data_IF_961806897786
#
_entry.id   IF_961806897786
#
_cell.length_a   1.000
_cell.length_b   1.000
_cell.length_c   1.000
_cell.angle_alpha   90.00
_cell.angle_beta   90.00
_cell.angle_gamma   90.00
#
_symmetry.space_group_name_H-M   'P 1'
#
loop_
_entity.id
_entity.type
_entity.pdbx_description
1 polymer ?
#
# COMPACT_ATOMS: atom_id res chain seq x y z
N UNK A 1 7.06 0.34 -13.63
CA UNK A 1 5.95 1.51 -14.08
C UNK A 1 5.07 1.01 -12.86
N UNK A 2 3.95 1.86 -12.49
CA UNK A 2 2.89 1.59 -12.14
C UNK A 2 2.04 0.29 -13.08
N UNK A 3 0.96 -0.38 -12.16
CA UNK A 3 0.29 -1.35 -13.02
C UNK A 3 -1.63 -1.59 -12.38
N UNK A 4 -2.05 -0.26 -13.42
CA UNK A 4 -3.02 0.11 -13.24
C UNK A 4 -4.08 -0.85 -13.11
N UNK A 5 -3.83 -2.16 -13.95
CA UNK A 5 -5.20 -3.38 -14.32
C UNK A 5 -4.73 -4.63 -12.35
N UNK A 6 -3.76 -4.10 -11.72
CA UNK A 6 -3.45 -4.88 -10.65
C UNK A 6 -3.75 -3.90 -9.52
N UNK A 7 -4.04 -2.50 -9.95
CA UNK A 7 -4.38 -1.73 -8.52
C UNK A 7 -5.94 -1.40 -8.18
N UNK A 8 -6.01 -2.23 -7.20
CA UNK A 8 -7.69 -2.20 -6.84
C UNK A 8 -7.65 -2.14 -5.15
N UNK A 9 -9.39 -0.94 -5.45
CA UNK A 9 -9.86 -0.89 -3.62
C UNK A 9 -10.85 -1.59 -3.54
N UNK A 10 -10.50 -1.98 -2.36
CA UNK A 10 -11.82 -3.33 -1.71
C UNK A 10 -12.76 -3.02 -0.15
N UNK A 11 -13.59 -2.46 -0.87
CA UNK A 11 -14.59 -2.40 -0.13
C UNK A 11 -16.19 -3.39 -0.46
N UNK A 12 -17.30 -3.82 1.09
CA UNK A 12 -18.25 -3.82 0.67
C UNK A 12 -19.12 -3.76 -0.77
N UNK A 13 -19.07 -2.90 -0.59
CA UNK A 13 -19.85 -2.21 -2.23
C UNK A 13 -19.02 -1.41 -2.92
N UNK A 14 -19.27 -2.41 -4.27
CA UNK A 14 -18.74 -1.92 -5.60
C UNK A 14 -18.96 -0.04 -5.62
N UNK A 15 -19.94 0.31 -5.77
CA UNK A 15 -20.22 1.41 -5.73
C UNK A 15 -19.76 2.66 -4.83
N UNK A 16 -19.38 2.04 -4.07
CA UNK A 16 -18.82 3.20 -2.72
C UNK A 16 -17.39 3.33 -3.27
N UNK A 17 -16.85 2.37 -4.25
CA UNK A 17 -15.40 2.57 -4.55
C UNK A 17 -15.23 3.12 -6.30
N UNK A 18 -16.49 2.70 -7.31
CA UNK A 18 -16.75 3.04 -8.36
C UNK A 18 -18.06 3.30 -8.51
N UNK A 19 -18.75 4.30 -9.87
CA UNK A 19 -19.92 4.35 -10.72
C UNK A 19 -20.43 2.85 -11.35
N UNK A 20 -21.37 2.16 -11.36
CA UNK A 20 -21.83 1.34 -11.78
C UNK A 20 -22.05 1.29 -13.27
N UNK A 21 -21.26 0.82 -14.05
CA UNK A 21 -20.92 1.36 -16.01
C UNK A 21 -22.35 0.80 -16.24
N UNK A 22 -22.45 1.97 -17.27
CA UNK A 22 -24.28 1.17 -18.31
C UNK A 22 -23.30 0.44 -19.09
N UNK A 23 -23.80 -0.30 -19.58
CA UNK A 23 -24.16 -1.40 -20.85
C UNK A 23 -22.51 -2.26 -20.60
N UNK A 24 -22.64 -2.42 -19.37
CA UNK A 24 -21.26 -4.01 -19.23
C UNK A 24 -20.41 -3.05 -19.34
N UNK A 25 -19.56 -2.10 -19.93
CA UNK A 25 -18.51 -1.71 -20.22
C UNK A 25 -17.61 -1.51 -18.84
N UNK A 26 -15.69 -1.87 -18.64
CA UNK A 26 -15.18 -1.53 -17.79
C UNK A 26 -15.19 -0.23 -17.09
N UNK A 27 -15.22 0.28 -16.01
CA UNK A 27 -14.95 1.51 -15.35
C UNK A 27 -13.36 1.53 -15.43
N UNK A 28 -12.86 3.20 -16.29
CA UNK A 28 -12.16 4.05 -15.97
C UNK A 28 -11.35 4.66 -14.57
N UNK A 29 -12.29 4.72 -14.15
CA UNK A 29 -12.38 5.61 -12.71
C UNK A 29 -11.76 5.01 -11.36
N UNK A 30 -11.17 3.31 -11.67
CA UNK A 30 -11.24 2.79 -11.12
C UNK A 30 -11.52 1.39 -11.07
N UNK A 31 -10.83 0.26 -10.12
CA UNK A 31 -11.31 -0.97 -10.29
C UNK A 31 -11.29 -1.34 -8.65
N UNK A 32 -12.62 -2.12 -8.67
CA UNK A 32 -13.08 -2.79 -7.47
C UNK A 32 -12.79 -4.21 -7.44
N UNK A 33 -12.70 -4.50 -5.64
CA UNK A 33 -12.31 -6.10 -5.84
C UNK A 33 -13.14 -6.49 -4.40
N UNK A 34 -13.86 -7.73 -3.98
CA UNK A 34 -14.69 -8.05 -3.69
C UNK A 34 -13.54 -8.50 -1.93
N UNK A 35 -14.22 -8.30 -1.02
CA UNK A 35 -13.67 -8.68 -0.05
C UNK A 35 -13.01 -10.27 0.10
N UNK A 36 -14.03 -11.09 -0.35
CA UNK A 36 -13.72 -12.33 -0.60
C UNK A 36 -12.98 -12.78 -1.66
N UNK A 37 -12.53 -11.70 -2.75
CA UNK A 37 -11.44 -12.32 -3.43
C UNK A 37 -10.33 -11.91 -3.33
N UNK A 38 -10.40 -10.71 -2.47
CA UNK A 38 -9.16 -9.82 -1.92
C UNK A 38 -8.41 -10.84 -0.67
N UNK A 39 -9.38 -11.82 0.07
CA UNK A 39 -9.19 -12.54 0.67
C UNK A 39 -8.37 -14.11 0.07
N UNK A 40 -8.51 -14.72 -0.53
CA UNK A 40 -7.78 -15.10 -1.31
C UNK A 40 -7.02 -14.74 -1.99
N UNK A 41 -6.58 -13.88 -2.69
CA UNK A 41 -5.68 -12.95 -3.41
C UNK A 41 -4.49 -12.94 -2.63
N UNK A 42 -5.28 -12.80 -1.13
CA UNK A 42 -4.00 -12.32 -0.03
C UNK A 42 -3.51 -13.62 0.45
N UNK A 43 -4.28 -15.00 0.97
CA UNK A 43 -3.61 -15.98 0.65
C UNK A 43 -2.60 -16.55 0.01
N UNK A 44 -3.25 -16.70 -1.27
CA UNK A 44 -2.19 -16.90 -2.58
C UNK A 44 -0.34 -15.99 -2.58
N UNK A 45 -0.51 -15.31 -1.84
CA UNK A 45 0.53 -14.29 -1.31
C UNK A 45 1.56 -14.09 -0.96
N UNK A 46 0.95 -13.84 0.83
CA UNK A 46 1.41 -13.34 1.42
C UNK A 46 2.40 -14.18 2.74
N UNK A 47 1.67 -15.55 2.70
CA UNK A 47 2.15 -16.88 3.86
C UNK A 47 3.78 -17.01 3.24
N UNK A 48 4.68 -17.18 4.02
CA UNK A 48 5.86 -17.06 3.91
C UNK A 48 6.95 -15.98 2.67
N UNK A 49 6.13 -14.87 2.50
CA UNK A 49 6.64 -13.84 0.96
C UNK A 49 7.82 -14.11 1.46
N UNK A 50 8.08 -13.41 2.94
CA UNK A 50 9.57 -12.81 3.07
C UNK A 50 10.33 -13.89 4.31
N UNK A 51 10.28 -15.16 3.67
CA UNK A 51 10.87 -16.32 3.98
C UNK A 51 12.77 -15.98 4.17
N UNK A 52 13.81 -16.13 4.79
CA UNK A 52 14.83 -15.75 4.61
C UNK A 52 15.43 -14.07 4.38
N UNK A 53 13.91 -13.42 4.24
CA UNK A 53 14.71 -11.68 4.07
C UNK A 53 14.43 -11.59 5.39
N UNK A 54 14.90 -10.11 5.55
CA UNK A 54 14.43 -9.25 6.59
C UNK A 54 13.29 -8.15 6.44
N UNK A 55 12.50 -8.13 7.20
CA UNK A 55 11.12 -7.77 7.30
C UNK A 55 10.97 -6.09 8.07
N UNK A 56 11.29 -5.36 7.41
CA UNK A 56 11.82 -4.11 7.62
C UNK A 56 10.39 -3.17 8.41
N UNK A 57 10.83 -2.46 9.61
CA UNK A 57 9.41 -1.38 10.21
C UNK A 57 9.67 -0.23 9.68
N UNK A 58 8.97 0.47 9.34
CA UNK A 58 9.22 2.04 8.75
C UNK A 58 7.72 2.96 9.31
N UNK A 59 7.91 2.98 10.82
CA UNK A 59 6.67 4.05 10.89
C UNK A 59 7.15 5.91 10.10
N UNK A 60 6.02 6.26 9.65
CA UNK A 60 6.43 7.31 8.90
C UNK A 60 5.05 8.34 8.84
N UNK A 61 5.46 9.78 8.62
CA UNK A 61 4.34 11.00 8.69
C UNK A 61 4.34 11.23 6.91
N UNK A 62 3.18 11.38 6.81
CA UNK A 62 2.91 12.47 5.40
C UNK A 62 2.30 13.43 6.32
N UNK A 63 3.44 14.67 6.19
CA UNK A 63 2.93 16.06 6.44
C UNK A 63 4.41 16.21 7.48
N UNK A 64 4.64 17.29 8.08
CA UNK A 64 5.71 17.85 9.16
C UNK A 64 5.30 17.29 10.50
N UNK A 65 5.60 16.24 10.95
CA UNK A 65 5.15 15.30 12.35
C UNK A 65 4.46 16.10 13.01
N UNK A 66 4.29 17.26 13.71
CA UNK A 66 3.43 18.04 14.95
C UNK A 66 2.68 19.02 13.87
N UNK A 67 2.23 18.98 12.27
CA UNK A 67 0.95 18.80 12.30
C UNK A 67 -0.06 18.57 12.42
N UNK A 68 -1.28 19.57 12.71
CA UNK A 68 -2.71 18.60 12.80
C UNK A 68 -3.41 18.11 11.91
N UNK A 69 -2.67 18.49 10.61
CA UNK A 69 -3.29 17.99 9.50
C UNK A 69 -2.37 16.58 8.55
N UNK A 70 -0.95 16.08 9.63
CA UNK A 70 -0.31 14.73 9.45
C UNK A 70 -0.96 13.74 9.71
N UNK A 71 -0.90 12.78 8.62
CA UNK A 71 -1.23 11.64 8.82
C UNK A 71 -0.01 10.66 9.09
N UNK A 72 -0.16 9.83 9.94
CA UNK A 72 0.76 8.35 10.45
C UNK A 72 0.36 6.89 9.39
N UNK A 73 1.76 6.93 9.43
CA UNK A 73 1.64 5.08 8.40
C UNK A 73 2.55 4.54 8.94
N UNK A 74 2.54 2.79 9.22
CA UNK A 74 3.83 2.23 9.31
C UNK A 74 3.28 1.10 8.08
N UNK A 75 4.55 1.24 7.51
CA UNK A 75 5.03 0.30 6.35
C UNK A 75 6.26 -0.95 6.53
N UNK A 76 5.14 -1.67 6.52
CA UNK A 76 6.78 -3.40 6.52
C UNK A 76 7.00 -3.98 5.08
N UNK A 77 8.17 -4.23 5.04
CA UNK A 77 8.63 -4.38 3.95
C UNK A 77 10.14 -5.35 3.94
N UNK A 78 9.79 -5.80 2.80
CA UNK A 78 11.10 -6.57 2.31
C UNK A 78 12.20 -6.26 1.73
N UNK A 79 12.38 -5.03 1.26
CA UNK A 79 12.99 -4.79 0.36
C UNK A 79 13.74 -2.97 0.78
N UNK A 80 14.98 -3.11 1.11
CA UNK A 80 16.06 -2.13 1.52
C UNK A 80 15.96 -1.12 0.47
N UNK A 81 15.69 -0.83 -0.70
CA UNK A 81 15.13 -0.29 -1.60
C UNK A 81 14.17 0.85 -1.32
N UNK A 82 12.97 0.28 -0.84
CA UNK A 82 12.13 0.59 -0.26
C UNK A 82 12.34 1.57 1.49
N UNK A 83 12.90 1.10 1.89
CA UNK A 83 13.36 1.69 2.86
C UNK A 83 14.44 3.11 2.97
N UNK A 84 15.15 2.92 2.48
CA UNK A 84 15.98 3.98 1.42
C UNK A 84 14.98 5.38 1.05
N UNK A 85 14.45 4.77 0.15
CA UNK A 85 13.13 6.10 -0.49
C UNK A 85 12.35 6.23 0.32
N UNK A 86 11.77 5.86 1.43
CA UNK A 86 10.70 6.32 1.89
C UNK A 86 11.40 7.20 2.86
N UNK A 87 12.78 6.91 3.36
CA UNK A 87 13.75 7.89 4.24
C UNK A 87 13.64 9.24 3.51
N UNK A 88 13.40 9.57 2.59
CA UNK A 88 13.87 10.29 1.75
C UNK A 88 12.38 11.04 1.09
N UNK A 89 11.43 10.81 0.96
CA UNK A 89 10.12 10.98 0.10
C UNK A 89 9.18 10.98 1.26
N UNK A 90 9.20 10.71 2.93
CA UNK A 90 8.37 10.66 3.84
C UNK A 90 9.46 11.12 5.16
N UNK A 91 9.05 11.40 6.55
CA UNK A 91 9.72 11.61 7.53
C UNK A 91 9.25 11.16 8.45
N UNK A 92 10.45 10.19 8.68
CA UNK A 92 10.71 8.48 9.10
C UNK A 92 11.25 8.55 10.70
N UNK A 93 11.06 7.47 11.34
CA UNK A 93 12.01 7.29 12.91
C UNK A 93 11.55 7.78 13.99
N UNK A 94 12.67 8.18 15.18
CA UNK A 94 12.03 8.19 16.51
C UNK A 94 10.28 9.14 16.68
N UNK A 95 10.63 10.43 16.14
CA UNK A 95 9.66 11.22 16.27
C UNK A 95 7.96 11.17 15.82
N UNK A 96 8.34 9.86 14.98
CA UNK A 96 6.68 9.05 14.86
C UNK A 96 6.66 8.38 15.44
N UNK A 97 7.46 7.14 15.90
CA UNK A 97 7.46 6.70 16.65
C UNK A 97 7.04 7.44 18.58
N UNK A 98 7.05 8.16 18.34
CA UNK A 98 7.06 8.88 19.90
C UNK A 98 5.31 9.31 19.80
N UNK A 99 4.80 9.83 18.67
CA UNK A 99 3.61 9.93 18.52
C UNK A 99 2.10 8.74 18.03
N UNK A 100 2.97 7.47 17.42
CA UNK A 100 2.42 6.19 17.69
C UNK A 100 2.23 5.76 18.98
N UNK A 101 3.17 6.25 19.72
CA UNK A 101 3.35 5.63 21.44
C UNK A 101 2.28 6.34 22.16
N UNK A 102 1.98 8.00 21.68
CA UNK A 102 0.80 8.35 22.31
C UNK A 102 -0.46 8.28 21.97
N UNK A 103 -0.63 7.24 21.10
CA UNK A 103 -1.51 7.00 20.46
C UNK A 103 -2.45 7.06 19.10
N UNK A 104 -1.52 7.42 18.30
CA UNK A 104 -1.98 8.17 16.86
C UNK A 104 -2.46 7.12 16.01
N UNK A 105 -3.37 7.42 15.42
CA UNK A 105 -4.03 6.44 14.51
C UNK A 105 -2.96 6.15 13.73
N UNK A 106 -2.77 5.61 13.04
CA UNK A 106 -2.14 5.26 11.44
C UNK A 106 -2.74 4.08 10.22
N UNK A 107 -2.14 4.70 9.13
CA UNK A 107 -2.33 3.71 8.08
C UNK A 107 -1.59 2.48 8.02
N UNK A 108 -1.88 1.29 8.29
CA UNK A 108 -1.11 -0.01 7.67
C UNK A 108 -1.16 -0.75 6.58
N UNK A 109 -0.02 -0.49 6.16
CA UNK A 109 0.98 -0.56 5.10
C UNK A 109 1.89 -2.17 4.87
N UNK A 110 1.43 -2.85 4.06
CA UNK A 110 2.18 -3.90 4.13
C UNK A 110 2.77 -4.28 2.50
N UNK A 111 4.24 -4.47 2.31
CA UNK A 111 4.68 -4.66 0.90
C UNK A 111 5.82 -5.51 0.91
N UNK A 112 5.85 -6.60 -0.06
CA UNK A 112 6.53 -7.49 -0.22
C UNK A 112 6.97 -7.61 -1.52
N UNK A 113 7.88 -7.90 -1.79
CA UNK A 113 8.59 -8.09 -3.35
C UNK A 113 7.73 -9.44 -3.68
N UNK A 114 7.64 -10.51 -2.77
CA UNK A 114 6.66 -11.59 -3.48
C UNK A 114 7.91 -12.59 -4.06
N UNK A 115 9.53 -12.87 -3.39
CA UNK A 115 10.35 -13.71 -3.71
C UNK A 115 10.77 -14.19 -2.40
N UNK A 116 10.67 -14.80 -1.91
CA UNK A 116 11.13 -15.68 -1.11
C UNK A 116 12.38 -16.61 -1.12
N UNK A 117 13.44 -16.47 0.02
CA UNK A 117 14.35 -17.04 -0.39
C UNK A 117 14.33 -18.90 0.53
N UNK A 118 14.60 -20.12 0.02
CA UNK A 118 15.54 -19.82 -1.57
C UNK A 118 15.05 -19.42 -2.67
N UNK A 119 15.33 -19.03 -3.72
CA UNK A 119 14.81 -18.42 -5.03
C UNK A 119 14.68 -19.66 -5.68
N UNK A 120 12.93 -19.39 -5.76
CA UNK A 120 12.61 -20.69 -7.23
C UNK A 120 12.98 -20.23 -8.99
N UNK A 121 13.08 -18.89 -8.98
CA UNK A 121 14.08 -18.33 -10.21
C UNK A 121 15.16 -18.08 -9.90
N UNK A 122 16.08 -17.36 -10.78
CA UNK A 122 16.86 -16.60 -11.18
C UNK A 122 16.36 -14.72 -11.05
N UNK A 123 17.38 -14.18 -10.46
CA UNK A 123 16.92 -12.70 -10.62
C UNK A 123 17.30 -11.76 -11.79
N UNK A 124 16.53 -10.84 -12.71
CA UNK A 124 16.73 -9.81 -13.47
C UNK A 124 18.09 -8.75 -12.79
N UNK A 125 19.03 -8.51 -13.10
CA UNK A 125 19.55 -7.30 -12.50
C UNK A 125 19.38 -7.03 -11.21
N UNK A 126 19.17 -8.78 -10.31
CA UNK A 126 19.35 -8.34 -9.02
C UNK A 126 18.36 -7.66 -8.19
N UNK A 127 16.95 -7.59 -8.98
CA UNK A 127 15.65 -6.85 -8.56
C UNK A 127 14.71 -8.05 -8.34
N UNK A 128 14.33 -8.12 -7.38
CA UNK A 128 13.13 -9.24 -6.65
C UNK A 128 12.38 -8.37 -7.42
N UNK A 129 11.21 -9.41 -7.74
CA UNK A 129 9.78 -8.76 -7.84
C UNK A 129 9.09 -10.04 -8.32
N UNK A 130 7.61 -10.32 -8.48
CA UNK A 130 6.60 -11.08 -8.72
C UNK A 130 5.86 -10.36 -9.83
N UNK A 131 6.07 -10.36 -11.23
CA UNK A 131 5.38 -9.76 -12.51
C UNK A 131 3.98 -10.35 -12.31
N UNK A 132 4.05 -11.54 -12.10
CA UNK A 132 2.33 -12.05 -12.13
C UNK A 132 2.00 -12.42 -11.07
N UNK A 133 2.28 -12.20 -9.78
CA UNK A 133 1.14 -11.93 -9.25
C UNK A 133 1.19 -10.54 -8.13
N UNK A 134 1.94 -9.94 -9.15
CA UNK A 134 1.55 -8.10 -8.72
C UNK A 134 -0.36 -8.14 -8.25
N UNK A 135 -0.30 -7.06 -7.03
CA UNK A 135 -1.27 -6.63 -6.59
C UNK A 135 -1.18 -5.37 -5.62
N UNK A 136 -2.01 -4.24 -6.16
CA UNK A 136 -2.00 -3.56 -4.86
C UNK A 136 -3.05 -2.90 -4.62
N UNK A 137 -3.58 -3.57 -3.35
CA UNK A 137 -5.00 -3.08 -2.66
C UNK A 137 -4.95 -2.16 -1.59
N UNK A 138 -6.13 -1.67 -1.86
CA UNK A 138 -6.42 -0.36 -0.74
C UNK A 138 -7.52 -0.68 0.04
N UNK A 139 -7.42 -0.71 1.75
CA UNK A 139 -8.75 -1.45 2.38
C UNK A 139 -9.46 -0.08 3.22
N UNK A 140 -10.28 0.76 2.41
CA UNK A 140 -10.11 2.05 3.16
C UNK A 140 -10.74 1.85 4.40
N UNK A 141 -11.68 1.31 4.66
CA UNK A 141 -12.46 0.98 5.88
C UNK A 141 -11.92 0.48 6.54
N UNK A 142 -10.80 0.05 7.12
CA UNK A 142 -9.61 -0.89 7.56
C UNK A 142 -8.70 0.03 7.78
N UNK A 143 -8.24 1.27 6.87
CA UNK A 143 -7.16 1.85 6.90
C UNK A 143 -6.34 0.62 6.72
N UNK A 144 -5.92 0.23 5.78
CA UNK A 144 -5.08 -0.71 5.26
C UNK A 144 -4.62 -0.67 3.80
N UNK A 145 -3.27 -1.16 3.45
CA UNK A 145 -3.13 -0.97 2.05
C UNK A 145 -2.07 -2.59 2.31
N UNK A 146 -2.28 -3.17 1.05
CA UNK A 146 -1.35 -4.02 0.89
C UNK A 146 -0.70 -3.97 -0.53
N UNK A 147 0.43 -4.45 -1.04
CA UNK A 147 1.13 -4.14 -2.16
C UNK A 147 1.97 -6.00 -2.30
N UNK A 148 1.93 -5.86 -2.71
CA UNK A 148 2.55 -7.66 -3.91
C UNK A 148 3.51 -7.71 -5.08
N UNK A 149 4.24 -8.02 -5.10
CA UNK A 149 5.80 -8.42 -6.09
C UNK A 149 6.26 -7.48 -7.05
N UNK A 150 6.12 -6.33 -6.56
CA UNK A 150 6.52 -4.78 -7.42
C UNK A 150 7.46 -3.79 -6.58
N UNK A 151 8.52 -4.42 -6.33
CA UNK A 151 9.42 -2.91 -5.71
C UNK A 151 9.48 -1.62 -6.19
N UNK A 152 8.78 -1.35 -7.16
CA UNK A 152 8.82 -0.16 -8.22
C UNK A 152 7.92 1.07 -7.36
N UNK A 153 8.60 2.28 -7.62
CA UNK A 153 8.10 3.42 -7.52
C UNK A 153 6.36 3.64 -6.18
N UNK A 154 5.63 3.86 -6.74
CA UNK A 154 4.07 4.16 -6.62
C UNK A 154 3.25 2.38 -6.38
N UNK A 155 3.83 1.93 -6.61
CA UNK A 155 3.55 -0.05 -5.91
C UNK A 155 4.06 -0.22 -4.74
N UNK A 156 5.38 0.52 -4.24
CA UNK A 156 6.37 -0.02 -2.98
C UNK A 156 6.05 1.18 -2.56
N UNK A 157 6.45 2.66 -2.49
CA UNK A 157 6.32 3.45 -1.99
C UNK A 157 5.14 3.98 -1.41
N UNK A 158 4.48 3.18 -0.27
CA UNK A 158 3.27 3.12 0.05
C UNK A 158 2.63 4.62 0.69
N UNK A 159 2.98 5.31 1.01
CA UNK A 159 3.06 6.83 1.75
C UNK A 159 2.61 7.60 0.18
N UNK A 160 3.31 7.47 -0.72
CA UNK A 160 3.44 7.96 -2.37
C UNK A 160 1.93 8.38 -2.94
N UNK A 161 1.15 7.19 -3.84
CA UNK A 161 0.32 7.43 -3.93
C UNK A 161 -0.95 6.53 -3.69
N UNK A 162 -0.91 5.07 -2.85
CA UNK A 162 -1.58 4.42 -2.18
C UNK A 162 -2.02 4.60 -1.06
N UNK A 163 -1.39 5.84 -0.39
CA UNK A 163 -1.82 6.74 1.13
C UNK A 163 -2.59 7.79 0.44
N UNK A 164 -1.30 8.89 -0.14
CA UNK A 164 -1.85 9.90 -0.13
C UNK A 164 -2.96 10.26 -1.21
N UNK A 165 -3.16 9.18 -2.06
CA UNK A 165 -4.39 9.96 -3.11
C UNK A 165 -5.49 8.78 -3.55
N UNK A 166 -4.98 7.51 -2.32
CA UNK A 166 -6.56 6.56 -2.36
C UNK A 166 -6.62 6.10 -0.76
N UNK A 167 -6.02 6.42 -0.03
CA UNK A 167 -6.47 5.85 1.28
C UNK A 167 -6.81 7.46 1.78
N UNK A 168 -5.90 8.56 1.58
CA UNK A 168 -6.26 9.78 2.26
C UNK A 168 -7.57 10.44 1.73
N UNK A 169 -8.27 10.51 0.31
CA UNK A 169 -8.81 11.14 -0.10
C UNK A 169 -10.60 10.76 0.82
N UNK A 170 -10.33 9.17 0.83
CA UNK A 170 -11.45 8.32 1.58
C UNK A 170 -11.70 9.08 3.31
N UNK A 171 -10.45 9.31 3.64
CA UNK A 171 -10.21 9.70 4.92
C UNK A 171 -10.76 11.51 4.88
N UNK A 172 -10.43 12.12 3.85
CA UNK A 172 -10.94 13.11 3.88
C UNK A 172 -12.26 13.33 3.79
N UNK A 173 -12.93 12.72 2.64
CA UNK A 173 -14.28 12.35 2.73
C UNK A 173 -15.14 12.22 4.19
N UNK A 174 -14.79 11.51 5.12
CA UNK A 174 -15.00 11.39 6.11
C UNK A 174 -15.09 12.00 6.70
N UNK A 175 -13.53 13.13 7.25
CA UNK A 175 -13.30 14.51 8.11
C UNK A 175 -13.46 15.47 7.35
N UNK A 176 -13.84 15.73 5.84
CA UNK A 176 -14.12 17.04 5.66
C UNK A 176 -13.40 18.11 5.18
N UNK A 177 -11.88 17.12 4.71
CA UNK A 177 -10.96 17.93 4.12
C UNK A 177 -10.44 17.61 2.82
N UNK A 178 -9.51 17.96 2.22
CA UNK A 178 -9.23 17.41 0.75
C UNK A 178 -7.83 16.76 0.02
N UNK A 179 -7.76 15.98 -0.05
CA UNK A 179 -6.48 15.33 -0.48
C UNK A 179 -6.01 14.74 -2.09
N UNK A 180 -5.52 16.00 -2.87
CA UNK A 180 -5.79 15.62 -4.11
C UNK A 180 -4.21 15.86 -5.18
N UNK A 181 -4.50 15.76 -6.28
CA UNK A 181 -3.21 15.22 -7.19
C UNK A 181 -2.45 16.29 -7.51
#
# INVERSE_FOLDING_TARGET
ARVESKTVIVTENQRDTIPIPTGGAKSQLGSWMSEADFQKAREDRFPGCMAGRTMYVIPFSMGPVNSSLAKFGVQVTDSPYVVASMGIMTRMGTPVLEKLAEGAEFVRCQHSLGRPLPLKAPLVNSWPCNPEKVLISHLPDTRQILSFGSGYGGNSLLGKKCFALRIAPRIAKDEGWLAEH
#
